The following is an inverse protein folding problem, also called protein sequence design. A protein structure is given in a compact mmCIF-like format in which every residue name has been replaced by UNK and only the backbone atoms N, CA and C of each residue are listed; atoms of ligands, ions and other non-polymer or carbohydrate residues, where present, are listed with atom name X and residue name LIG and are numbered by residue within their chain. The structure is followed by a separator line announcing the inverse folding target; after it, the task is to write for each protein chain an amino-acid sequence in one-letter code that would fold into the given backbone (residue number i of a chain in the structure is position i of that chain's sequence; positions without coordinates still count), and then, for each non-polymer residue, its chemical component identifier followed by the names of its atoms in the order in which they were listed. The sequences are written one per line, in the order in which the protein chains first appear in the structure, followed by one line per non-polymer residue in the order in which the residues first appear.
data_IF_666305390093
#
_entry.id   IF_666305390093
#
_cell.length_a   1.000
_cell.length_b   1.000
_cell.length_c   1.000
_cell.angle_alpha   90.00
_cell.angle_beta   90.00
_cell.angle_gamma   90.00
#
_symmetry.space_group_name_H-M   'P 1'
#
loop_
_entity.id
_entity.type
_entity.pdbx_description
1 polymer ?
#
# COMPACT_ATOMS: atom_id res chain seq x y z
N UNK A 1 3.40 4.40 -21.02
CA UNK A 1 4.04 5.52 -20.05
C UNK A 1 4.31 5.17 -18.95
N UNK A 2 5.79 5.55 -18.70
CA UNK A 2 6.73 4.97 -17.21
C UNK A 2 6.17 4.99 -15.90
N UNK A 3 5.44 4.35 -15.37
CA UNK A 3 4.95 4.45 -13.71
C UNK A 3 6.51 4.35 -13.04
N UNK A 4 7.03 5.84 -12.63
CA UNK A 4 7.99 5.52 -11.99
C UNK A 4 7.50 4.72 -10.46
N UNK A 5 8.64 3.72 -10.28
CA UNK A 5 8.11 2.51 -9.00
C UNK A 5 9.04 3.79 -7.95
N UNK A 6 8.73 4.33 -6.95
CA UNK A 6 9.27 5.21 -5.93
C UNK A 6 10.48 3.82 -5.07
N UNK A 7 11.41 4.11 -5.66
CA UNK A 7 13.00 3.10 -4.73
C UNK A 7 12.43 4.07 -3.08
N UNK A 8 12.16 3.07 -2.12
CA UNK A 8 12.64 3.63 -0.99
C UNK A 8 14.05 3.86 -0.76
N UNK A 9 14.47 4.86 -0.30
CA UNK A 9 15.91 5.36 0.12
C UNK A 9 16.30 5.24 1.01
N UNK A 10 16.99 4.42 1.66
CA UNK A 10 17.69 4.44 2.81
C UNK A 10 18.64 5.06 3.24
N UNK A 11 18.55 6.23 4.10
CA UNK A 11 19.55 7.05 4.69
C UNK A 11 20.01 6.32 6.30
N UNK A 12 21.31 6.56 6.57
CA UNK A 12 22.20 5.41 7.26
C UNK A 12 21.90 6.68 8.59
N UNK A 13 21.33 6.41 9.71
CA UNK A 13 21.45 7.40 10.66
C UNK A 13 22.68 7.05 11.27
N UNK A 14 22.98 8.44 11.43
CA UNK A 14 24.53 8.86 11.79
C UNK A 14 24.01 9.21 13.41
N UNK A 15 24.88 9.74 14.13
CA UNK A 15 25.13 10.68 15.33
C UNK A 15 24.21 11.69 15.02
N UNK A 16 25.09 12.33 14.68
CA UNK A 16 24.32 14.21 14.13
C UNK A 16 23.00 13.75 13.90
N UNK A 17 22.41 13.12 13.32
CA UNK A 17 21.14 12.75 12.45
C UNK A 17 20.15 12.09 13.47
N UNK A 18 21.08 11.70 14.55
CA UNK A 18 20.16 10.88 15.80
C UNK A 18 20.36 12.49 17.08
N UNK A 19 21.29 12.96 17.55
CA UNK A 19 20.92 13.98 18.23
C UNK A 19 20.32 15.09 17.18
N UNK A 20 20.68 15.07 16.22
CA UNK A 20 19.23 16.35 15.26
C UNK A 20 17.52 16.00 15.48
N UNK A 21 17.52 14.26 15.89
CA UNK A 21 16.17 13.53 16.01
C UNK A 21 15.82 14.04 17.22
N UNK A 22 16.87 13.79 18.21
CA UNK A 22 16.32 13.66 19.78
C UNK A 22 16.01 15.47 20.20
N UNK A 23 16.69 16.37 20.00
CA UNK A 23 16.16 18.15 19.72
C UNK A 23 15.02 18.08 19.08
N UNK A 24 14.70 18.21 18.17
CA UNK A 24 13.41 17.88 17.39
C UNK A 24 12.15 17.32 18.01
N UNK A 25 12.36 15.87 18.94
CA UNK A 25 11.20 15.44 19.76
C UNK A 25 11.17 16.45 20.94
N UNK A 26 12.34 16.85 21.50
CA UNK A 26 12.11 17.54 22.87
C UNK A 26 11.35 18.86 22.61
N UNK A 27 11.96 19.45 21.17
CA UNK A 27 11.34 21.07 21.14
C UNK A 27 9.82 20.91 20.74
N UNK A 28 9.09 19.61 20.06
CA UNK A 28 7.81 19.37 20.43
C UNK A 28 7.17 20.01 18.90
N UNK A 29 6.28 19.60 18.66
CA UNK A 29 5.67 19.71 17.13
C UNK A 29 4.06 20.88 17.50
N UNK A 30 4.39 21.88 17.63
CA UNK A 30 3.13 22.71 17.79
C UNK A 30 1.98 22.30 17.06
N UNK A 31 0.45 22.14 17.81
CA UNK A 31 -0.57 21.40 16.93
C UNK A 31 -0.99 22.43 15.41
N UNK A 32 -0.65 23.30 15.20
CA UNK A 32 -0.98 23.69 14.03
C UNK A 32 -0.07 23.22 12.79
N UNK A 33 1.24 22.54 13.21
CA UNK A 33 2.10 21.50 12.58
C UNK A 33 1.71 20.27 12.62
N UNK A 34 0.95 19.24 13.85
CA UNK A 34 0.03 18.21 13.09
C UNK A 34 -0.36 18.48 13.12
N UNK A 35 -0.87 17.80 11.34
CA UNK A 35 -1.90 17.64 10.20
C UNK A 35 -2.49 16.52 10.81
N UNK A 36 -3.53 16.68 12.08
CA UNK A 36 -4.76 15.87 12.09
C UNK A 36 -5.00 15.10 10.63
N UNK A 37 -4.23 14.19 10.32
CA UNK A 37 -4.40 12.99 9.08
C UNK A 37 -6.40 13.46 8.95
N UNK A 38 -6.80 13.92 7.79
CA UNK A 38 -8.32 14.05 7.81
C UNK A 38 -8.40 12.33 7.78
N UNK A 39 -9.27 11.77 8.70
CA UNK A 39 -9.47 10.44 8.86
C UNK A 39 -10.88 10.38 7.68
N UNK A 40 -10.97 11.38 6.89
CA UNK A 40 -11.68 11.43 5.67
C UNK A 40 -11.05 10.38 4.52
N UNK A 41 -11.63 9.80 4.40
CA UNK A 41 -11.86 8.63 3.27
C UNK A 41 -10.36 8.35 3.04
N UNK A 42 -9.91 7.28 3.66
CA UNK A 42 -8.70 6.35 2.86
C UNK A 42 -9.23 5.80 1.45
N UNK A 43 -8.51 5.29 0.82
CA UNK A 43 -8.77 4.02 -0.24
C UNK A 43 -9.90 3.88 -0.20
N UNK A 44 -11.21 3.68 -0.94
CA UNK A 44 -12.52 3.23 -0.76
C UNK A 44 -12.51 2.28 -0.15
N UNK A 45 -13.42 2.08 0.60
CA UNK A 45 -13.17 0.46 1.01
C UNK A 45 -14.17 -0.29 -0.27
N UNK A 46 -13.67 -1.72 -0.27
CA UNK A 46 -14.24 -2.58 -1.12
C UNK A 46 -15.74 -3.35 -0.50
N UNK A 47 -15.09 -3.37 1.09
CA UNK A 47 -16.65 -3.66 1.68
C UNK A 47 -18.01 -3.11 1.01
N UNK A 48 -19.07 -3.43 0.96
CA UNK A 48 -20.28 -3.08 0.90
C UNK A 48 -20.98 -2.79 2.54
N UNK A 49 -20.38 -3.20 3.38
CA UNK A 49 -20.96 -3.04 4.70
C UNK A 49 -20.09 -2.52 5.56
N UNK A 50 -20.82 -2.54 6.88
CA UNK A 50 -19.77 -1.92 8.25
C UNK A 50 -18.48 -2.89 8.20
N UNK A 51 -16.85 -2.15 8.96
CA UNK A 51 -16.60 -2.86 9.05
C UNK A 51 -15.15 -2.75 7.67
N UNK A 52 -13.81 -3.84 8.12
CA UNK A 52 -13.03 -4.04 7.15
C UNK A 52 -13.32 -5.21 5.89
N UNK A 53 -12.90 -4.47 4.73
CA UNK A 53 -13.15 -5.49 3.56
C UNK A 53 -12.65 -7.22 3.93
N UNK A 54 -13.71 -7.90 3.32
CA UNK A 54 -12.89 -9.63 4.06
C UNK A 54 -11.95 -10.35 3.15
N UNK A 55 -10.78 -10.36 3.69
CA UNK A 55 -9.46 -10.79 2.82
C UNK A 55 -9.34 -12.40 2.47
N UNK A 56 -8.89 -13.37 1.44
CA UNK A 56 -8.81 -15.15 1.19
C UNK A 56 -7.34 -14.77 1.12
N UNK A 57 -6.68 -15.61 1.71
CA UNK A 57 -5.06 -15.72 1.99
C UNK A 57 -5.35 -16.93 1.47
N UNK A 58 -4.39 -17.33 -0.64
CA UNK A 58 -4.33 -18.68 -1.25
C UNK A 58 -3.21 -18.66 -1.73
N UNK A 59 -2.35 -19.83 -1.46
CA UNK A 59 -1.33 -20.20 -2.13
C UNK A 59 -1.34 -20.29 -3.59
N UNK A 60 -0.44 -19.67 -4.45
CA UNK A 60 -0.35 -20.14 -5.76
C UNK A 60 0.67 -20.79 -6.42
N UNK A 61 0.77 -22.26 -7.01
CA UNK A 61 2.07 -22.54 -7.27
C UNK A 61 2.58 -21.46 -8.12
N UNK A 62 3.82 -21.81 -8.81
CA UNK A 62 5.04 -20.20 -9.21
C UNK A 62 4.32 -20.14 -10.32
N UNK A 63 3.91 -21.31 -11.42
CA UNK A 63 3.62 -21.17 -12.81
C UNK A 63 2.09 -20.19 -12.92
N UNK A 64 1.50 -19.95 -11.84
CA UNK A 64 0.17 -19.25 -11.41
C UNK A 64 0.75 -18.08 -11.66
N UNK A 65 1.52 -17.72 -10.55
CA UNK A 65 2.25 -16.49 -9.81
C UNK A 65 2.66 -15.48 -10.74
N UNK A 66 3.67 -16.22 -11.88
CA UNK A 66 3.88 -15.36 -13.01
C UNK A 66 3.19 -15.18 -13.99
N UNK A 67 1.94 -16.07 -14.52
CA UNK A 67 1.05 -15.43 -15.27
C UNK A 67 0.40 -14.13 -14.65
N UNK A 68 -0.25 -14.53 -13.52
CA UNK A 68 -0.33 -13.52 -12.94
C UNK A 68 0.11 -11.91 -12.82
N UNK A 69 1.46 -11.75 -12.62
CA UNK A 69 2.23 -10.91 -12.75
C UNK A 69 2.42 -10.43 -14.38
N UNK A 70 2.72 -11.28 -15.22
CA UNK A 70 2.93 -10.93 -16.39
C UNK A 70 1.46 -10.09 -17.06
N UNK A 71 0.34 -10.60 -16.50
CA UNK A 71 -1.27 -10.02 -17.30
C UNK A 71 -1.42 -8.74 -16.47
N UNK A 72 -1.08 -8.87 -14.91
CA UNK A 72 -1.26 -7.25 -14.05
C UNK A 72 -0.03 -6.19 -15.24
N UNK A 73 1.04 -7.00 -15.03
CA UNK A 73 1.85 -6.07 -16.76
C UNK A 73 1.22 -5.50 -17.87
N UNK A 74 0.81 -6.57 -18.23
CA UNK A 74 0.64 -6.27 -19.83
C UNK A 74 -0.78 -5.32 -20.18
N UNK A 75 -1.55 -5.52 -18.51
CA UNK A 75 -3.13 -4.72 -18.52
C UNK A 75 -3.14 -3.43 -17.77
N UNK A 76 -1.68 -3.64 -16.79
CA UNK A 76 -1.77 -1.94 -16.06
C UNK A 76 -2.47 -2.19 -15.24
N UNK A 77 -3.36 -3.34 -14.79
CA UNK A 77 -3.96 -3.58 -13.41
C UNK A 77 -3.38 -4.02 -12.36
N UNK A 78 -3.74 -4.02 -11.18
CA UNK A 78 -3.32 -4.28 -10.11
C UNK A 78 -3.78 -6.19 -9.80
N UNK A 79 -2.98 -6.64 -9.20
CA UNK A 79 -3.30 -7.96 -9.09
C UNK A 79 -4.34 -8.53 -8.42
N UNK A 80 -4.57 -7.85 -7.49
CA UNK A 80 -6.00 -7.54 -6.96
C UNK A 80 -7.26 -7.69 -7.76
N UNK A 81 -6.85 -6.95 -8.74
CA UNK A 81 -8.51 -6.83 -9.65
C UNK A 81 -8.41 -7.59 -10.65
N UNK A 82 -7.89 -8.48 -10.97
CA UNK A 82 -7.82 -9.71 -11.78
C UNK A 82 -8.28 -10.66 -10.97
N UNK A 83 -7.62 -10.84 -9.89
CA UNK A 83 -8.07 -11.95 -9.22
C UNK A 83 -10.13 -11.93 -8.54
N UNK A 84 -10.41 -10.56 -8.21
CA UNK A 84 -11.08 -10.26 -7.87
C UNK A 84 -12.34 -10.58 -8.82
N UNK A 85 -12.05 -10.00 -10.69
CA UNK A 85 -12.11 -10.33 -11.63
C UNK A 85 -12.63 -12.03 -12.03
N UNK A 86 -11.76 -12.61 -11.99
CA UNK A 86 -11.63 -14.22 -11.83
C UNK A 86 -12.45 -14.86 -10.85
N UNK A 87 -12.39 -14.42 -9.45
CA UNK A 87 -13.47 -14.82 -8.86
C UNK A 87 -14.91 -14.44 -8.91
N UNK A 88 -15.36 -13.41 -9.73
CA UNK A 88 -16.62 -13.35 -9.98
C UNK A 88 -17.04 -13.72 -11.30
N UNK A 89 -15.81 -14.02 -12.24
CA UNK A 89 -16.30 -14.83 -13.50
C UNK A 89 -16.52 -16.57 -12.62
N UNK A 90 -15.86 -17.07 -12.26
CA UNK A 90 -15.95 -18.29 -11.75
C UNK A 90 -17.31 -18.56 -10.63
N UNK A 91 -17.77 -17.96 -10.10
CA UNK A 91 -18.43 -18.25 -8.75
C UNK A 91 -20.17 -17.74 -9.42
N UNK A 92 -20.54 -17.04 -10.95
CA UNK A 92 -21.29 -16.26 -11.73
C UNK A 92 -21.62 -17.52 -12.29
#
# INVERSE_FOLDING_TARGET
MSESKKRRTSVKVTDEVAERLADDAEAGYPPRQIHVRPTGRGRPRLAQGEGPSPTVNARLDDELADLLEQRADREGVHKSDIVREALRAYLA
#
